data_IF_722669070670
#
_entry.id   IF_722669070670
#
_cell.length_a   1.000
_cell.length_b   1.000
_cell.length_c   1.000
_cell.angle_alpha   90.00
_cell.angle_beta   90.00
_cell.angle_gamma   90.00
#
_symmetry.space_group_name_H-M   'P 1'
#
loop_
_entity.id
_entity.type
_entity.pdbx_description
1 polymer ?
2 branched ?
3 non-polymer ?
4 water ?
#
# COMPACT_ATOMS: atom_id res chain seq x y z
N UNK A 4 7.58 6.16 14.97
CA UNK A 4 6.94 5.18 14.04
C UNK A 4 6.15 4.11 14.82
N UNK A 5 4.95 3.80 14.35
CA UNK A 5 4.09 2.77 14.92
C UNK A 5 4.27 1.50 14.11
N UNK A 6 4.53 0.38 14.77
CA UNK A 6 4.74 -0.91 14.13
C UNK A 6 3.73 -1.95 14.57
N UNK A 7 3.12 -2.61 13.60
CA UNK A 7 2.26 -3.77 13.86
C UNK A 7 2.82 -5.05 13.30
N UNK A 8 2.66 -6.12 14.06
CA UNK A 8 2.95 -7.47 13.57
C UNK A 8 1.63 -8.14 13.16
N UNK A 9 1.60 -8.58 11.92
CA UNK A 9 0.50 -9.33 11.39
C UNK A 9 0.89 -10.81 11.50
N UNK A 10 0.21 -11.52 12.36
CA UNK A 10 0.55 -12.91 12.69
C UNK A 10 -0.11 -13.93 11.77
N UNK A 11 0.07 -15.21 12.09
CA UNK A 11 -0.47 -16.25 11.25
C UNK A 11 -1.97 -16.32 11.39
N UNK A 12 -2.64 -16.41 10.25
CA UNK A 12 -4.08 -16.51 10.20
C UNK A 12 -4.68 -15.21 9.70
N UNK A 13 -3.83 -14.23 9.45
CA UNK A 13 -4.24 -12.94 8.94
C UNK A 13 -4.71 -11.91 9.97
N UNK A 14 -4.70 -10.65 9.54
CA UNK A 14 -5.31 -9.54 10.29
C UNK A 14 -5.79 -8.44 9.35
N UNK A 15 -6.60 -7.53 9.87
CA UNK A 15 -7.09 -6.40 9.12
C UNK A 15 -7.19 -5.17 9.96
N UNK A 16 -6.49 -4.11 9.55
CA UNK A 16 -6.75 -2.74 10.01
C UNK A 16 -7.50 -1.97 8.91
N UNK A 17 -8.69 -1.47 9.26
CA UNK A 17 -9.52 -0.72 8.33
C UNK A 17 -9.72 0.68 8.87
N UNK A 18 -9.36 1.68 8.07
CA UNK A 18 -9.79 3.07 8.26
C UNK A 18 -11.02 3.30 7.39
N UNK A 19 -12.09 3.83 7.99
CA UNK A 19 -13.32 4.20 7.28
C UNK A 19 -13.55 5.73 7.38
N UNK A 20 -13.51 6.42 6.25
CA UNK A 20 -13.89 7.83 6.21
C UNK A 20 -15.34 8.01 6.56
N UNK A 21 -15.73 9.17 7.12
CA UNK A 21 -17.15 9.45 7.35
C UNK A 21 -17.86 9.46 6.00
N UNK A 22 -18.99 8.75 5.89
CA UNK A 22 -19.64 8.52 4.59
C UNK A 22 -20.05 9.80 3.86
N UNK A 23 -19.98 10.94 4.55
CA UNK A 23 -20.36 12.20 3.92
C UNK A 23 -19.20 13.15 3.65
N UNK A 24 -17.99 12.78 4.05
CA UNK A 24 -16.79 13.46 3.50
C UNK A 24 -15.70 12.45 3.13
N UNK A 25 -16.04 11.67 2.11
CA UNK A 25 -15.12 10.78 1.46
C UNK A 25 -14.32 11.62 0.43
N UNK A 26 -12.98 11.54 0.48
CA UNK A 26 -12.14 12.30 -0.45
C UNK A 26 -12.20 11.77 -1.88
N UNK A 27 -12.13 12.70 -2.84
CA UNK A 27 -11.89 12.39 -4.21
C UNK A 27 -10.58 13.05 -4.63
N UNK A 28 -9.66 12.30 -5.21
CA UNK A 28 -8.33 12.87 -5.47
C UNK A 28 -7.78 12.61 -6.86
N UNK A 29 -6.95 13.56 -7.26
CA UNK A 29 -6.10 13.49 -8.45
C UNK A 29 -4.74 12.85 -8.17
N UNK A 30 -4.27 13.04 -6.94
CA UNK A 30 -2.96 12.61 -6.52
C UNK A 30 -3.09 11.89 -5.21
N UNK A 31 -2.46 10.74 -5.13
CA UNK A 31 -2.39 9.93 -3.91
C UNK A 31 -0.94 9.66 -3.52
N UNK A 32 -0.69 9.57 -2.24
CA UNK A 32 0.67 9.43 -1.74
C UNK A 32 0.61 8.37 -0.66
N UNK A 33 1.33 7.28 -0.88
CA UNK A 33 1.39 6.17 0.06
C UNK A 33 2.84 5.93 0.46
N UNK A 34 3.10 5.84 1.76
CA UNK A 34 4.40 5.37 2.24
C UNK A 34 4.17 4.27 3.26
N UNK A 35 5.02 3.26 3.25
CA UNK A 35 4.89 2.15 4.21
C UNK A 35 6.19 1.36 4.31
N UNK A 36 6.66 1.11 5.53
CA UNK A 36 7.76 0.19 5.79
C UNK A 36 7.22 -1.20 6.09
N UNK A 37 7.88 -2.27 5.63
CA UNK A 37 7.46 -3.63 5.99
C UNK A 37 8.59 -4.65 5.91
N UNK A 38 8.33 -5.82 6.49
CA UNK A 38 9.16 -7.02 6.33
C UNK A 38 8.24 -8.22 6.31
N UNK A 39 8.52 -9.16 5.41
CA UNK A 39 7.73 -10.37 5.22
C UNK A 39 8.62 -11.41 4.55
N UNK A 40 8.26 -12.68 4.69
CA UNK A 40 8.90 -13.77 3.99
C UNK A 40 7.95 -14.29 2.91
N UNK A 41 6.77 -13.67 2.79
CA UNK A 41 5.77 -14.08 1.81
C UNK A 41 6.12 -13.55 0.45
N UNK A 42 5.94 -14.39 -0.57
CA UNK A 42 6.11 -14.02 -1.98
C UNK A 42 4.80 -13.54 -2.64
N UNK A 43 3.70 -13.68 -1.91
CA UNK A 43 2.37 -13.35 -2.39
C UNK A 43 1.43 -12.83 -1.29
N UNK A 44 1.12 -11.54 -1.35
CA UNK A 44 0.27 -10.90 -0.37
C UNK A 44 -0.28 -9.57 -0.86
N UNK A 45 -1.45 -9.19 -0.30
CA UNK A 45 -1.93 -7.82 -0.43
C UNK A 45 -1.59 -7.11 0.88
N UNK A 46 -0.94 -5.95 0.76
CA UNK A 46 -0.63 -5.12 1.89
C UNK A 46 -1.66 -4.05 2.23
N UNK A 47 -1.98 -3.21 1.26
CA UNK A 47 -2.87 -2.06 1.40
C UNK A 47 -3.87 -2.02 0.24
N UNK A 48 -5.12 -1.72 0.58
CA UNK A 48 -6.16 -1.50 -0.42
C UNK A 48 -7.05 -0.35 -0.03
N UNK A 49 -7.14 0.65 -0.91
CA UNK A 49 -8.09 1.74 -0.77
C UNK A 49 -9.26 1.48 -1.73
N UNK A 50 -10.48 1.44 -1.20
CA UNK A 50 -11.67 1.24 -2.00
C UNK A 50 -12.53 2.48 -2.03
N UNK A 51 -13.08 2.75 -3.20
CA UNK A 51 -14.07 3.80 -3.37
C UNK A 51 -15.41 3.29 -2.82
N UNK A 52 -16.38 4.20 -2.62
CA UNK A 52 -17.74 3.81 -2.21
C UNK A 52 -18.38 2.76 -3.13
N UNK A 53 -19.37 2.05 -2.62
CA UNK A 53 -19.97 1.01 -3.43
C UNK A 53 -20.68 1.62 -4.66
N UNK A 54 -20.55 0.94 -5.79
CA UNK A 54 -21.11 1.44 -7.05
C UNK A 54 -20.05 2.06 -7.95
N UNK A 55 -18.87 2.31 -7.40
CA UNK A 55 -17.74 2.88 -8.14
C UNK A 55 -16.66 1.82 -8.36
N UNK A 56 -15.93 1.93 -9.47
CA UNK A 56 -14.94 0.95 -9.82
C UNK A 56 -13.58 1.28 -9.27
N UNK A 57 -13.39 2.49 -8.75
CA UNK A 57 -12.07 2.97 -8.30
C UNK A 57 -11.45 2.24 -7.10
N UNK A 58 -10.17 1.92 -7.21
CA UNK A 58 -9.43 1.29 -6.12
C UNK A 58 -7.93 1.55 -6.34
N UNK A 59 -7.18 1.47 -5.25
CA UNK A 59 -5.73 1.43 -5.25
C UNK A 59 -5.30 0.18 -4.46
N UNK A 60 -4.36 -0.59 -4.98
CA UNK A 60 -3.90 -1.77 -4.24
C UNK A 60 -2.37 -1.98 -4.26
N UNK A 61 -1.77 -2.01 -3.07
CA UNK A 61 -0.34 -2.36 -2.92
C UNK A 61 -0.16 -3.85 -2.55
N UNK A 62 0.63 -4.55 -3.38
CA UNK A 62 0.78 -6.00 -3.26
C UNK A 62 2.20 -6.47 -3.54
N UNK A 63 2.39 -7.78 -3.34
CA UNK A 63 3.62 -8.49 -3.58
C UNK A 63 3.17 -9.72 -4.36
N UNK A 64 3.62 -9.84 -5.61
CA UNK A 64 3.37 -11.00 -6.44
C UNK A 64 4.74 -11.52 -6.84
N UNK A 65 4.98 -12.80 -6.72
CA UNK A 65 6.28 -13.37 -6.97
C UNK A 65 7.45 -12.65 -6.30
N UNK A 66 7.21 -12.02 -5.19
CA UNK A 66 8.30 -11.51 -4.39
C UNK A 66 8.73 -10.10 -4.68
N UNK A 67 7.93 -9.40 -5.49
CA UNK A 67 8.22 -8.01 -5.87
C UNK A 67 7.00 -7.12 -5.59
N UNK A 68 7.26 -5.91 -5.16
CA UNK A 68 6.21 -4.95 -4.92
C UNK A 68 5.62 -4.44 -6.26
N UNK A 69 4.30 -4.29 -6.28
CA UNK A 69 3.60 -3.68 -7.37
C UNK A 69 2.44 -2.93 -6.78
N UNK A 70 1.89 -2.00 -7.55
CA UNK A 70 0.65 -1.31 -7.23
C UNK A 70 -0.24 -1.43 -8.47
N UNK A 71 -1.51 -1.77 -8.27
CA UNK A 71 -2.50 -1.77 -9.34
C UNK A 71 -3.66 -0.83 -8.95
N UNK A 72 -4.00 0.09 -9.84
CA UNK A 72 -5.05 1.03 -9.53
C UNK A 72 -6.00 1.24 -10.68
N UNK A 73 -7.18 1.74 -10.35
CA UNK A 73 -8.17 2.01 -11.36
C UNK A 73 -8.88 3.30 -10.95
N UNK A 74 -8.79 4.32 -11.79
CA UNK A 74 -9.50 5.55 -11.47
C UNK A 74 -10.73 5.81 -12.35
N UNK A 75 -11.22 4.77 -13.00
CA UNK A 75 -12.46 4.85 -13.75
C UNK A 75 -12.45 4.15 -15.10
N UNK A 76 -11.28 4.17 -15.73
CA UNK A 76 -10.97 3.60 -17.07
C UNK A 76 -10.42 2.15 -17.26
N UNK A 77 -9.12 1.98 -17.01
CA UNK A 77 -8.41 0.71 -17.18
C UNK A 77 -7.72 0.50 -15.84
N UNK A 78 -7.40 -0.75 -15.52
CA UNK A 78 -6.47 -1.11 -14.44
C UNK A 78 -5.05 -0.72 -14.83
N UNK A 79 -4.38 0.03 -13.98
CA UNK A 79 -3.03 0.47 -14.26
C UNK A 79 -2.07 -0.21 -13.30
N UNK A 80 -1.07 -0.90 -13.85
CA UNK A 80 -0.06 -1.60 -13.06
C UNK A 80 1.27 -0.88 -13.10
N UNK A 81 1.88 -0.74 -11.93
CA UNK A 81 3.26 -0.29 -11.85
C UNK A 81 3.94 -1.25 -10.88
N UNK A 82 4.92 -1.98 -11.40
CA UNK A 82 5.65 -2.95 -10.59
C UNK A 82 7.11 -2.56 -10.48
N UNK A 83 7.75 -3.08 -9.45
CA UNK A 83 9.20 -2.96 -9.25
C UNK A 83 9.86 -4.34 -9.27
N UNK A 84 10.17 -4.87 -10.48
CA UNK A 84 10.57 -6.27 -10.65
C UNK A 84 12.01 -6.60 -10.27
N UNK A 85 12.83 -5.60 -9.98
CA UNK A 85 14.24 -5.79 -9.69
C UNK A 85 14.61 -5.72 -8.20
N UNK A 86 13.60 -5.51 -7.34
CA UNK A 86 13.78 -5.57 -5.88
C UNK A 86 13.02 -6.74 -5.27
N UNK A 87 13.76 -7.74 -4.81
CA UNK A 87 13.26 -8.82 -3.94
C UNK A 87 12.93 -8.30 -2.53
N UNK A 88 11.67 -8.48 -2.13
CA UNK A 88 11.20 -7.98 -0.84
C UNK A 88 10.72 -9.07 0.12
N UNK A 89 10.83 -10.31 -0.32
CA UNK A 89 10.30 -11.43 0.45
C UNK A 89 11.41 -12.21 1.17
N UNK A 90 12.41 -11.47 1.63
CA UNK A 90 13.59 -12.04 2.25
C UNK A 90 13.53 -11.89 3.76
N UNK A 91 12.44 -11.33 4.26
CA UNK A 91 12.30 -11.07 5.68
C UNK A 91 13.04 -9.84 6.20
N UNK A 92 13.48 -8.97 5.30
CA UNK A 92 14.20 -7.77 5.72
C UNK A 92 13.34 -6.54 5.54
N UNK A 93 13.74 -5.45 6.18
CA UNK A 93 13.00 -4.19 6.12
C UNK A 93 13.06 -3.53 4.73
N UNK A 94 11.89 -3.17 4.19
CA UNK A 94 11.80 -2.42 2.94
C UNK A 94 10.88 -1.25 3.17
N UNK A 95 11.15 -0.15 2.47
CA UNK A 95 10.28 1.01 2.44
C UNK A 95 9.78 1.25 1.02
N UNK A 96 8.47 1.38 0.89
CA UNK A 96 7.78 1.64 -0.36
C UNK A 96 7.24 3.05 -0.32
N UNK A 97 7.42 3.79 -1.40
CA UNK A 97 6.78 5.10 -1.57
C UNK A 97 6.07 5.14 -2.92
N UNK A 98 4.78 5.41 -2.90
CA UNK A 98 3.96 5.38 -4.10
C UNK A 98 3.28 6.73 -4.22
N UNK A 99 3.42 7.39 -5.36
CA UNK A 99 2.64 8.59 -5.67
C UNK A 99 1.81 8.32 -6.92
N UNK A 100 0.53 8.61 -6.90
CA UNK A 100 -0.26 8.53 -8.14
C UNK A 100 -0.57 9.94 -8.60
N UNK A 101 -0.57 10.18 -9.92
CA UNK A 101 -1.04 11.46 -10.45
C UNK A 101 -1.87 11.22 -11.72
N UNK A 102 -3.20 11.15 -11.54
CA UNK A 102 -4.07 10.80 -12.67
C UNK A 102 -3.83 9.32 -12.96
N UNK A 103 -3.51 9.02 -14.22
CA UNK A 103 -3.10 7.69 -14.67
C UNK A 103 -1.58 7.46 -14.66
N UNK A 104 -0.83 8.41 -14.16
CA UNK A 104 0.60 8.28 -13.95
C UNK A 104 0.93 7.87 -12.52
N UNK A 105 2.10 7.30 -12.31
CA UNK A 105 2.48 6.88 -10.96
C UNK A 105 4.00 6.75 -10.81
N UNK A 106 4.48 6.89 -9.59
CA UNK A 106 5.87 6.69 -9.23
C UNK A 106 5.86 5.62 -8.15
N UNK A 107 6.77 4.64 -8.24
CA UNK A 107 6.89 3.57 -7.25
C UNK A 107 8.34 3.46 -6.77
N UNK A 108 8.58 3.73 -5.50
CA UNK A 108 9.94 3.66 -5.00
C UNK A 108 10.07 2.57 -3.95
N UNK A 109 11.09 1.74 -4.11
CA UNK A 109 11.36 0.64 -3.17
C UNK A 109 12.80 0.72 -2.67
N UNK A 110 12.93 1.00 -1.37
CA UNK A 110 14.21 1.09 -0.67
C UNK A 110 14.50 -0.19 0.11
N UNK A 111 15.74 -0.66 -0.02
CA UNK A 111 16.21 -1.89 0.62
C UNK A 111 17.64 -1.62 1.05
N UNK A 112 18.18 -2.50 1.89
CA UNK A 112 19.55 -2.41 2.42
C UNK A 112 20.24 -3.77 2.19
N UNK A 113 20.54 -4.11 0.92
CA UNK A 113 21.01 -5.47 0.64
C UNK A 113 22.43 -5.79 1.14
N UNK A 114 22.63 -7.04 1.55
CA UNK A 114 23.92 -7.49 2.08
C UNK A 114 24.87 -8.08 1.02
N UNK A 115 24.62 -7.77 -0.26
CA UNK A 115 25.37 -8.42 -1.35
C UNK A 115 25.92 -7.48 -2.43
N UNK A 132 29.29 -12.29 -2.34
CA UNK A 132 30.23 -11.45 -1.60
C UNK A 132 29.42 -10.67 -0.57
N UNK A 133 29.65 -10.95 0.72
CA UNK A 133 28.99 -10.22 1.81
C UNK A 133 29.55 -8.81 1.95
N UNK A 134 28.65 -7.85 2.14
CA UNK A 134 29.01 -6.45 2.21
C UNK A 134 28.25 -5.66 3.24
N UNK A 135 28.72 -4.45 3.47
CA UNK A 135 28.00 -3.43 4.22
C UNK A 135 26.70 -3.08 3.50
N UNK A 136 25.56 -3.26 4.19
CA UNK A 136 24.25 -3.02 3.65
C UNK A 136 23.87 -1.54 3.46
N UNK A 137 24.64 -0.84 2.63
CA UNK A 137 24.20 0.46 2.11
C UNK A 137 22.85 0.35 1.43
N UNK A 138 22.13 1.47 1.40
CA UNK A 138 20.80 1.53 0.84
C UNK A 138 20.78 1.49 -0.68
N UNK A 139 19.84 0.71 -1.21
CA UNK A 139 19.61 0.62 -2.64
C UNK A 139 18.17 1.04 -2.95
N UNK A 140 18.03 2.21 -3.55
CA UNK A 140 16.73 2.71 -3.97
C UNK A 140 16.45 2.36 -5.42
N UNK A 141 15.20 1.99 -5.70
CA UNK A 141 14.79 1.66 -7.05
C UNK A 141 13.47 2.37 -7.28
N UNK A 142 13.47 3.28 -8.25
CA UNK A 142 12.29 4.05 -8.60
C UNK A 142 11.84 3.65 -10.02
N UNK A 143 10.52 3.49 -10.15
CA UNK A 143 9.86 3.27 -11.42
C UNK A 143 8.75 4.33 -11.62
N UNK A 144 8.71 4.92 -12.81
CA UNK A 144 7.72 5.90 -13.21
C UNK A 144 6.89 5.31 -14.36
N UNK A 145 5.65 5.75 -14.46
CA UNK A 145 4.70 5.24 -15.41
C UNK A 145 3.89 6.46 -15.82
N UNK A 146 3.95 6.81 -17.10
CA UNK A 146 3.17 7.90 -17.67
C UNK A 146 2.24 7.48 -18.79
N UNK A 147 1.10 8.15 -18.85
CA UNK A 147 0.14 7.96 -19.92
C UNK A 147 0.19 9.13 -20.90
N UNK A 148 0.59 8.86 -22.14
CA UNK A 148 0.58 9.89 -23.18
C UNK A 148 -0.69 9.73 -24.00
N UNK A 149 -1.79 10.22 -23.44
CA UNK A 149 -3.09 10.18 -24.11
C UNK A 149 -3.58 11.62 -24.36
N UNK A 150 -3.71 12.01 -25.64
CA UNK A 150 -4.12 13.38 -25.96
C UNK A 150 -5.44 13.76 -25.29
N UNK A 151 -5.43 14.91 -24.62
CA UNK A 151 -6.59 15.35 -23.88
C UNK A 151 -6.61 14.75 -22.50
N UNK A 152 -7.53 15.24 -21.68
CA UNK A 152 -7.63 14.83 -20.29
C UNK A 152 -8.46 13.55 -20.17
N UNK A 153 -7.89 12.53 -19.52
CA UNK A 153 -8.58 11.26 -19.27
C UNK A 153 -9.26 11.31 -17.92
N UNK A 154 -9.69 10.14 -17.43
CA UNK A 154 -10.19 10.04 -16.07
C UNK A 154 -8.96 10.04 -15.16
N UNK A 155 -8.97 10.96 -14.21
CA UNK A 155 -7.79 11.26 -13.41
C UNK A 155 -8.12 11.14 -11.92
N UNK A 156 -9.42 11.08 -11.60
CA UNK A 156 -9.91 11.20 -10.19
C UNK A 156 -10.27 9.86 -9.54
N UNK A 157 -9.68 9.61 -8.37
CA UNK A 157 -10.02 8.47 -7.50
C UNK A 157 -11.21 8.93 -6.62
N UNK A 158 -12.40 8.46 -6.95
CA UNK A 158 -13.64 9.06 -6.44
C UNK A 158 -14.09 8.47 -5.13
N UNK A 159 -14.43 9.36 -4.20
CA UNK A 159 -15.10 9.00 -2.97
C UNK A 159 -14.44 7.79 -2.31
N UNK A 160 -13.19 7.96 -1.86
CA UNK A 160 -12.47 6.87 -1.18
C UNK A 160 -13.16 6.56 0.15
N UNK A 161 -13.42 5.27 0.41
CA UNK A 161 -14.33 4.86 1.47
C UNK A 161 -13.62 4.15 2.61
N UNK A 162 -12.69 3.26 2.27
CA UNK A 162 -11.93 2.50 3.26
C UNK A 162 -10.47 2.34 2.80
N UNK A 163 -9.57 2.37 3.79
CA UNK A 163 -8.19 1.87 3.61
C UNK A 163 -8.11 0.61 4.43
N UNK A 164 -7.79 -0.51 3.79
CA UNK A 164 -7.68 -1.78 4.48
C UNK A 164 -6.24 -2.24 4.40
N UNK A 165 -5.66 -2.53 5.56
CA UNK A 165 -4.27 -2.96 5.66
C UNK A 165 -4.23 -4.39 6.12
N UNK A 166 -3.52 -5.24 5.35
CA UNK A 166 -3.31 -6.64 5.72
C UNK A 166 -3.87 -7.67 4.76
N UNK A 167 -4.65 -7.23 3.77
CA UNK A 167 -4.99 -8.07 2.64
C UNK A 167 -5.98 -9.18 2.85
N UNK A 168 -6.64 -9.21 4.03
CA UNK A 168 -7.49 -10.32 4.47
C UNK A 168 -8.78 -10.37 3.69
N UNK A 169 -9.26 -9.20 3.27
CA UNK A 169 -10.45 -9.06 2.44
C UNK A 169 -10.22 -9.35 0.95
N UNK A 170 -8.95 -9.41 0.54
CA UNK A 170 -8.58 -9.91 -0.79
C UNK A 170 -8.30 -11.41 -0.87
N UNK A 171 -8.37 -12.10 0.27
CA UNK A 171 -8.08 -13.54 0.32
C UNK A 171 -6.58 -13.81 0.27
N UNK A 172 -5.80 -12.74 0.39
CA UNK A 172 -4.35 -12.80 0.27
C UNK A 172 -3.67 -12.10 1.46
N UNK A 173 -3.84 -12.68 2.67
CA UNK A 173 -3.41 -12.11 3.94
C UNK A 173 -1.91 -11.89 4.07
N UNK A 174 -1.55 -10.68 4.49
CA UNK A 174 -0.19 -10.33 4.83
C UNK A 174 0.23 -10.93 6.19
N UNK A 175 1.47 -11.38 6.23
CA UNK A 175 2.08 -11.86 7.45
C UNK A 175 3.52 -11.29 7.55
N UNK A 176 3.77 -10.58 8.63
CA UNK A 176 5.03 -9.90 8.81
C UNK A 176 4.77 -8.61 9.54
N UNK A 177 5.67 -7.66 9.40
CA UNK A 177 5.61 -6.41 10.14
C UNK A 177 5.19 -5.31 9.19
N UNK A 178 4.40 -4.35 9.68
CA UNK A 178 4.12 -3.11 8.99
C UNK A 178 4.50 -1.92 9.89
N UNK A 179 5.20 -0.94 9.32
CA UNK A 179 5.69 0.24 10.03
C UNK A 179 5.31 1.52 9.31
N UNK A 180 4.78 2.47 10.07
CA UNK A 180 4.67 3.85 9.65
C UNK A 180 3.96 4.14 8.32
N UNK A 181 2.84 3.45 8.11
CA UNK A 181 1.96 3.70 6.98
C UNK A 181 1.43 5.14 6.97
N UNK A 182 1.50 5.76 5.81
CA UNK A 182 1.08 7.12 5.60
C UNK A 182 0.24 7.13 4.29
N UNK A 183 -1.01 7.59 4.34
CA UNK A 183 -1.80 7.75 3.12
C UNK A 183 -2.58 9.05 3.10
N UNK A 184 -2.16 9.97 2.21
CA UNK A 184 -2.77 11.30 2.09
C UNK A 184 -2.99 11.96 3.46
N UNK A 185 -1.90 12.07 4.21
CA UNK A 185 -1.92 12.69 5.53
C UNK A 185 -2.15 11.78 6.72
N UNK A 186 -2.79 10.64 6.50
CA UNK A 186 -3.22 9.75 7.59
C UNK A 186 -2.14 8.76 7.94
N UNK A 187 -1.71 8.79 9.19
CA UNK A 187 -0.82 7.75 9.69
C UNK A 187 -1.70 6.61 10.26
N UNK A 188 -2.28 5.80 9.38
CA UNK A 188 -3.28 4.80 9.78
C UNK A 188 -2.91 3.90 10.98
N UNK A 189 -1.64 3.52 11.12
CA UNK A 189 -1.18 2.71 12.28
C UNK A 189 -1.09 3.46 13.60
N UNK A 190 -0.66 4.73 13.57
CA UNK A 190 -0.70 5.60 14.77
C UNK A 190 -2.13 5.77 15.28
N UNK A 191 -3.09 5.91 14.36
CA UNK A 191 -4.51 6.06 14.69
C UNK A 191 -5.18 4.78 15.20
N UNK A 192 -4.80 3.63 14.65
CA UNK A 192 -5.22 2.32 15.18
C UNK A 192 -4.70 2.07 16.61
N UNK A 193 -3.43 2.42 16.85
CA UNK A 193 -2.81 2.27 18.17
C UNK A 193 -3.42 3.19 19.22
N UNK A 194 -3.89 4.37 18.80
CA UNK A 194 -4.53 5.30 19.72
C UNK A 194 -6.07 5.13 19.81
N UNK A 195 -6.58 4.11 19.11
CA UNK A 195 -8.00 3.75 19.09
C UNK A 195 -8.91 4.88 18.54
N UNK A 196 -8.51 5.46 17.42
CA UNK A 196 -9.34 6.39 16.66
C UNK A 196 -10.67 5.69 16.38
N UNK A 197 -11.80 6.41 16.55
CA UNK A 197 -13.14 5.87 16.23
C UNK A 197 -13.38 5.48 14.76
N UNK A 198 -12.56 5.96 13.84
CA UNK A 198 -12.67 5.58 12.41
C UNK A 198 -11.82 4.37 11.97
N UNK A 199 -10.99 3.87 12.88
CA UNK A 199 -10.22 2.64 12.64
C UNK A 199 -10.82 1.47 13.41
N UNK A 200 -10.96 0.32 12.73
CA UNK A 200 -11.21 -0.99 13.35
C UNK A 200 -9.97 -1.85 13.12
N UNK A 201 -9.64 -2.66 14.11
CA UNK A 201 -8.56 -3.64 13.99
C UNK A 201 -9.16 -5.01 14.24
N UNK A 202 -8.83 -5.98 13.43
CA UNK A 202 -9.33 -7.30 13.60
C UNK A 202 -8.29 -8.32 13.37
N UNK A 203 -8.50 -9.53 13.84
CA UNK A 203 -7.62 -10.65 13.57
C UNK A 203 -6.39 -10.73 14.44
N UNK A 204 -5.34 -11.35 13.89
CA UNK A 204 -4.16 -11.71 14.65
C UNK A 204 -3.09 -10.66 14.43
N UNK A 205 -3.11 -9.68 15.33
CA UNK A 205 -2.48 -8.41 15.19
C UNK A 205 -1.84 -8.07 16.53
N UNK A 206 -0.62 -7.55 16.52
CA UNK A 206 -0.07 -6.97 17.76
C UNK A 206 0.82 -5.76 17.54
N UNK A 207 0.61 -4.78 18.40
CA UNK A 207 1.31 -3.51 18.39
C UNK A 207 2.69 -3.72 18.99
N UNK A 208 3.69 -3.21 18.29
CA UNK A 208 5.03 -3.04 18.84
C UNK A 208 5.13 -1.56 19.19
#
# INVERSE_FOLDING_TARGET
GPGSTTYIFGKGGALITYTWPPNDRPSTRMDRLAVGFSTHQRSAVLVRVDSASGLGDYLQLHIDQGTVGVIFNVGTDDITIDEPNAIVSDGKYHVVRFTRSGGNATLQVDSWPVNERYPAGNFDNERLAIARQRIPYRLGRVVDEWLLDKGRQLTIFNSQATIKIGGRDQGRPFQGQVSGLYYNGLKVLALAAESDPNVRTEGHLRLV
#
